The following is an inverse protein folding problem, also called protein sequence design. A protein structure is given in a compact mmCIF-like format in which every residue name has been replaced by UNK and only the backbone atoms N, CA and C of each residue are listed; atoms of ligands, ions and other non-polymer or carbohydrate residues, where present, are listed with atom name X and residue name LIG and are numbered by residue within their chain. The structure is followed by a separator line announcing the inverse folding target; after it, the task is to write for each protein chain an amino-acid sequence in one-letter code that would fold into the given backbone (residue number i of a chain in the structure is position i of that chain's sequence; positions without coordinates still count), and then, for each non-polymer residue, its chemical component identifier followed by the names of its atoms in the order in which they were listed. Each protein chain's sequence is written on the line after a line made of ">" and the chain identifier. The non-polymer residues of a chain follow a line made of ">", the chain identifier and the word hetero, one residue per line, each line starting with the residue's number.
data_IF_905019914224
#
_entry.id   IF_905019914224
#
_cell.length_a   1.000
_cell.length_b   1.000
_cell.length_c   1.000
_cell.angle_alpha   90.00
_cell.angle_beta   90.00
_cell.angle_gamma   90.00
#
_symmetry.space_group_name_H-M   'P 1'
#
loop_
_entity.id
_entity.type
_entity.pdbx_description
1 polymer ?
#
# COMPACT_ATOMS: atom_id res chain seq x y z
N UNK A 1 -24.89 33.03 -32.06
CA UNK A 1 -24.42 32.43 -30.48
C UNK A 1 -23.04 32.27 -30.08
N UNK A 2 -22.50 33.32 -30.79
CA UNK A 2 -20.83 33.40 -29.64
C UNK A 2 -20.44 33.99 -28.90
N UNK A 3 -21.34 34.59 -28.05
CA UNK A 3 -21.06 35.70 -27.22
C UNK A 3 -21.69 34.46 -25.72
N UNK A 4 -21.73 33.41 -25.42
CA UNK A 4 -22.18 32.93 -24.15
C UNK A 4 -21.23 32.38 -23.89
N UNK A 5 -20.46 31.79 -24.16
CA UNK A 5 -19.00 31.63 -23.78
C UNK A 5 -18.37 32.73 -22.86
N UNK A 6 -17.98 33.28 -23.69
CA UNK A 6 -17.09 34.35 -23.26
C UNK A 6 -17.90 35.19 -22.06
N UNK A 7 -18.93 35.21 -21.52
CA UNK A 7 -20.04 35.14 -20.68
C UNK A 7 -19.64 34.46 -19.03
N UNK A 8 -19.69 33.01 -19.89
CA UNK A 8 -19.72 31.99 -19.21
C UNK A 8 -18.19 31.84 -18.47
N UNK A 9 -17.38 32.42 -19.24
CA UNK A 9 -15.93 32.24 -18.55
C UNK A 9 -15.44 33.42 -17.80
N UNK A 10 -16.05 34.37 -17.65
CA UNK A 10 -16.23 36.11 -17.42
C UNK A 10 -16.77 36.05 -15.92
N UNK A 11 -17.77 34.86 -15.65
CA UNK A 11 -18.56 34.50 -14.21
C UNK A 11 -17.66 33.95 -13.63
N UNK A 12 -16.80 32.66 -14.15
CA UNK A 12 -15.65 31.81 -13.62
C UNK A 12 -14.79 32.47 -12.87
N UNK A 13 -14.09 33.37 -13.75
CA UNK A 13 -13.50 34.49 -12.99
C UNK A 13 -13.57 35.09 -12.08
N UNK A 14 -14.74 35.68 -12.18
CA UNK A 14 -15.15 36.53 -10.85
C UNK A 14 -15.53 35.22 -9.94
N UNK A 15 -15.89 33.97 -9.85
CA UNK A 15 -16.08 33.06 -9.00
C UNK A 15 -14.64 33.04 -8.12
N UNK A 16 -13.80 32.64 -9.10
CA UNK A 16 -12.68 32.28 -8.57
C UNK A 16 -12.08 33.30 -8.01
N UNK A 17 -11.96 34.54 -8.29
CA UNK A 17 -11.57 35.82 -7.81
C UNK A 17 -11.99 36.07 -6.07
N UNK A 18 -13.68 35.82 -6.10
CA UNK A 18 -13.91 36.05 -4.59
C UNK A 18 -13.88 34.58 -4.04
N UNK A 19 -13.30 33.47 -4.67
CA UNK A 19 -13.27 32.61 -3.47
C UNK A 19 -11.79 32.71 -3.25
N UNK A 20 -10.55 33.37 -3.97
CA UNK A 20 -9.62 33.65 -3.82
C UNK A 20 -9.37 35.03 -2.43
N UNK A 21 -10.76 35.84 -2.75
CA UNK A 21 -10.60 36.42 -2.04
C UNK A 21 -10.88 36.06 -0.37
N UNK A 22 -12.10 35.41 -0.29
CA UNK A 22 -12.07 34.57 1.08
C UNK A 22 -11.36 33.64 1.17
N UNK A 23 -10.95 33.26 0.48
CA UNK A 23 -9.47 32.34 1.16
C UNK A 23 -8.11 33.09 1.78
N UNK A 24 -8.05 34.32 1.44
CA UNK A 24 -6.98 34.67 1.77
C UNK A 24 -7.23 36.13 2.67
N UNK A 25 -8.45 36.63 2.43
CA UNK A 25 -9.06 37.35 3.75
C UNK A 25 -9.39 36.71 5.32
N UNK A 26 -9.36 35.31 5.27
CA UNK A 26 -9.83 34.78 5.83
C UNK A 26 -8.76 34.75 7.57
N UNK A 27 -7.79 34.74 6.76
CA UNK A 27 -6.53 34.74 8.10
C UNK A 27 -6.39 35.83 8.88
N UNK A 28 -7.37 35.76 10.28
CA UNK A 28 -6.79 36.68 11.41
C UNK A 28 -6.40 35.20 12.11
N UNK A 29 -4.93 35.50 11.86
CA UNK A 29 -4.21 34.59 13.38
C UNK A 29 -4.51 35.28 14.44
N UNK A 30 -5.10 34.05 15.54
CA UNK A 30 -4.80 33.68 16.73
C UNK A 30 -3.70 33.24 16.81
N UNK A 31 -3.45 34.14 17.64
CA UNK A 31 -2.29 33.53 17.86
C UNK A 31 -2.42 32.16 18.81
N UNK A 32 -1.72 30.95 18.44
CA UNK A 32 -2.00 29.53 19.52
C UNK A 32 -1.97 29.97 21.30
N UNK A 33 -3.57 29.67 21.26
CA UNK A 33 -3.60 30.10 22.97
C UNK A 33 -2.69 28.81 23.62
N UNK A 34 -1.83 29.21 24.37
CA UNK A 34 -0.73 28.66 25.08
C UNK A 34 -1.55 27.16 25.54
N UNK A 35 -1.72 26.39 25.21
CA UNK A 35 -1.65 25.25 25.66
C UNK A 35 -1.51 24.70 27.47
N UNK A 36 -1.93 25.04 28.22
CA UNK A 36 -1.92 24.89 29.27
C UNK A 36 -1.91 23.08 29.88
N UNK A 37 -1.05 22.37 30.30
CA UNK A 37 -1.49 21.05 30.65
C UNK A 37 -2.70 21.01 31.71
N UNK A 38 -3.52 20.24 31.64
CA UNK A 38 -4.21 19.92 32.80
C UNK A 38 -3.75 19.59 34.38
N UNK A 39 -3.91 20.40 34.76
CA UNK A 39 -3.49 20.67 36.72
C UNK A 39 -3.92 19.36 37.16
N UNK A 40 -3.10 17.97 37.61
CA UNK A 40 -3.21 17.02 37.78
C UNK A 40 -2.28 15.72 37.34
N UNK A 41 -1.73 16.21 36.33
CA UNK A 41 -0.43 15.15 35.82
C UNK A 41 0.82 15.06 36.50
N UNK A 42 0.53 14.77 38.15
CA UNK A 42 1.32 14.22 39.47
C UNK A 42 1.62 13.18 39.89
N UNK A 43 1.79 12.28 39.18
CA UNK A 43 1.94 11.04 39.88
C UNK A 43 2.21 10.09 38.92
N UNK A 44 3.08 9.49 39.81
CA UNK A 44 4.15 8.25 39.13
C UNK A 44 4.03 8.19 37.95
N UNK A 45 5.08 8.60 37.00
CA UNK A 45 4.92 8.95 35.21
C UNK A 45 4.64 7.65 34.69
N UNK A 46 3.84 7.22 33.73
CA UNK A 46 3.28 6.57 33.00
C UNK A 46 4.85 6.71 32.07
N UNK A 47 5.63 5.52 31.48
CA UNK A 47 6.85 5.62 30.98
C UNK A 47 6.39 5.55 29.39
N UNK A 48 6.79 6.23 28.91
CA UNK A 48 5.89 6.39 27.56
C UNK A 48 7.43 5.90 26.68
N UNK A 49 7.57 5.60 25.52
CA UNK A 49 8.53 4.86 24.58
C UNK A 49 7.83 5.03 23.18
N UNK A 50 8.62 5.51 21.88
CA UNK A 50 8.36 5.52 20.73
C UNK A 50 9.12 4.66 20.20
N UNK A 51 8.63 4.30 19.10
CA UNK A 51 9.74 3.59 18.27
C UNK A 51 9.40 4.33 16.37
N UNK A 52 10.43 4.65 15.44
CA UNK A 52 9.85 4.76 14.48
C UNK A 52 9.62 3.88 13.78
N UNK A 53 8.85 3.84 12.77
CA UNK A 53 8.45 2.96 12.22
C UNK A 53 8.66 2.83 10.53
N UNK A 54 8.96 4.11 10.37
CA UNK A 54 9.97 4.24 8.68
C UNK A 54 11.26 3.71 9.31
N UNK A 55 11.96 4.26 10.08
CA UNK A 55 13.67 3.79 10.27
C UNK A 55 13.27 2.08 10.80
N UNK A 56 12.38 1.62 11.34
CA UNK A 56 12.25 0.09 11.75
C UNK A 56 11.99 -0.87 10.59
N UNK A 57 10.73 -0.20 9.67
CA UNK A 57 10.91 -0.98 8.11
C UNK A 57 11.93 -1.10 7.62
N UNK A 58 12.48 0.03 7.52
CA UNK A 58 13.90 0.24 6.27
C UNK A 58 15.08 -0.71 6.90
N UNK A 59 15.30 -1.09 8.05
CA UNK A 59 15.86 -1.94 9.32
C UNK A 59 15.90 -2.82 9.21
N UNK A 60 15.10 -3.82 9.53
CA UNK A 60 14.32 -4.97 9.89
C UNK A 60 14.78 -5.79 9.03
N UNK A 61 15.61 -6.63 9.18
CA UNK A 61 15.99 -8.06 7.66
C UNK A 61 14.36 -9.10 7.83
N UNK A 62 14.01 -9.20 8.31
CA UNK A 62 12.83 -10.06 8.29
C UNK A 62 11.91 -9.38 7.05
N UNK A 63 11.40 -8.39 7.62
CA UNK A 63 10.60 -7.13 6.50
C UNK A 63 11.07 -7.29 5.48
N UNK A 64 12.45 -6.70 5.17
CA UNK A 64 13.30 -6.61 3.96
C UNK A 64 12.92 -8.17 3.42
N UNK A 65 13.12 -9.18 3.98
CA UNK A 65 13.26 -10.47 2.94
C UNK A 65 11.68 -11.04 2.96
N UNK A 66 10.95 -10.66 3.84
CA UNK A 66 9.67 -11.16 3.24
C UNK A 66 9.14 -9.87 2.07
N UNK A 67 9.22 -9.11 1.95
CA UNK A 67 8.86 -7.75 1.05
C UNK A 67 9.20 -8.47 -0.10
N UNK A 68 10.91 -8.56 -0.68
CA UNK A 68 11.53 -9.12 -1.39
C UNK A 68 10.77 -10.22 -2.00
N UNK A 69 10.46 -11.15 -0.87
CA UNK A 69 9.85 -12.59 -1.70
C UNK A 69 8.09 -12.44 -2.27
N UNK A 70 8.14 -11.39 -1.36
CA UNK A 70 6.22 -11.26 -2.28
C UNK A 70 6.71 -10.52 -3.43
N UNK A 71 7.48 -9.50 -3.36
CA UNK A 71 7.94 -9.23 -4.81
C UNK A 71 8.42 -9.76 -6.29
N UNK A 72 9.23 -10.90 -5.64
CA UNK A 72 9.94 -11.61 -6.41
C UNK A 72 8.45 -12.97 -7.08
N UNK A 73 7.71 -12.94 -6.27
CA UNK A 73 6.07 -13.89 -6.69
C UNK A 73 5.50 -12.85 -7.42
N UNK A 74 4.98 -11.73 -7.21
CA UNK A 74 4.35 -10.63 -7.85
C UNK A 74 4.95 -11.05 -9.09
N UNK A 75 6.29 -10.37 -9.56
CA UNK A 75 6.92 -10.67 -10.52
C UNK A 75 6.57 -11.37 -11.46
N UNK A 76 7.08 -13.06 -10.69
CA UNK A 76 6.91 -14.03 -11.53
C UNK A 76 5.20 -14.57 -11.70
N UNK A 77 4.56 -14.37 -11.02
CA UNK A 77 3.15 -14.84 -11.65
C UNK A 77 2.64 -13.48 -12.76
N UNK A 78 3.48 -12.32 -12.75
CA UNK A 78 2.59 -11.18 -14.10
C UNK A 78 3.43 -12.06 -15.15
N UNK A 79 4.66 -12.13 -15.25
CA UNK A 79 5.46 -12.72 -16.36
C UNK A 79 5.15 -14.50 -17.14
N UNK A 80 4.46 -14.87 -16.33
CA UNK A 80 3.40 -15.90 -16.21
C UNK A 80 2.51 -15.86 -16.99
N UNK A 81 1.46 -14.74 -16.90
CA UNK A 81 0.49 -14.40 -17.11
C UNK A 81 0.70 -13.89 -18.46
N UNK A 82 1.71 -12.33 -18.73
CA UNK A 82 2.03 -11.90 -19.97
C UNK A 82 2.26 -12.96 -20.99
N UNK A 83 2.92 -14.14 -20.61
CA UNK A 83 3.72 -15.61 -21.65
C UNK A 83 2.11 -15.99 -22.10
N UNK A 84 1.64 -16.75 -21.19
CA UNK A 84 0.69 -16.95 -21.24
C UNK A 84 -0.82 -16.37 -22.68
N UNK A 85 -1.02 -15.29 -22.17
CA UNK A 85 -1.57 -13.97 -22.77
C UNK A 85 -1.41 -14.13 -24.53
N UNK A 86 0.38 -14.52 -24.18
CA UNK A 86 1.04 -14.07 -25.54
C UNK A 86 1.10 -14.95 -26.85
N UNK A 87 1.16 -16.38 -25.84
CA UNK A 87 0.42 -17.72 -26.73
C UNK A 87 -0.68 -17.64 -27.30
N UNK A 88 -2.25 -17.76 -26.05
CA UNK A 88 -3.54 -17.54 -26.65
C UNK A 88 -3.57 -16.18 -27.91
N UNK A 89 -2.78 -15.04 -28.04
CA UNK A 89 -2.53 -14.08 -28.84
C UNK A 89 -2.25 -14.47 -29.81
N UNK A 90 -1.44 -15.55 -30.20
CA UNK A 90 -0.52 -16.21 -31.42
C UNK A 90 -1.68 -16.90 -32.12
N UNK A 91 -1.78 -17.79 -31.29
CA UNK A 91 -3.26 -19.29 -31.31
C UNK A 91 -4.33 -18.24 -32.39
N UNK A 92 -5.25 -17.28 -31.08
CA UNK A 92 -6.37 -16.41 -32.07
C UNK A 92 -5.72 -15.85 -33.42
N UNK A 93 -4.34 -15.47 -33.47
CA UNK A 93 -3.96 -15.10 -34.95
C UNK A 93 -3.74 -16.07 -35.73
N UNK A 94 -3.28 -17.14 -35.43
CA UNK A 94 -3.51 -18.35 -36.47
C UNK A 94 -4.55 -18.75 -36.37
N UNK A 95 -5.13 -18.79 -35.66
CA UNK A 95 -6.68 -19.23 -35.56
C UNK A 95 -7.65 -18.62 -37.11
N UNK A 96 -7.95 -17.47 -37.04
CA UNK A 96 -8.18 -16.21 -37.75
C UNK A 96 -7.62 -15.99 -39.20
N UNK A 97 -6.13 -16.33 -39.46
CA UNK A 97 -5.77 -17.11 -40.42
C UNK A 97 -6.13 -17.94 -41.24
N UNK A 98 -6.10 -18.68 -40.97
CA UNK A 98 -7.01 -20.17 -40.92
C UNK A 98 -8.13 -20.40 -41.67
N UNK A 99 -9.22 -19.53 -40.69
CA UNK A 99 -10.46 -19.31 -41.21
C UNK A 99 -10.72 -18.30 -42.63
N UNK A 100 -9.98 -17.54 -42.21
CA UNK A 100 -9.51 -16.80 -43.27
C UNK A 100 -9.83 -17.37 -45.13
N UNK A 101 -8.81 -18.23 -44.34
CA UNK A 101 -8.61 -19.10 -45.49
C UNK A 101 -9.44 -19.53 -46.47
N UNK A 102 -10.25 -19.90 -45.96
CA UNK A 102 -11.67 -20.61 -47.08
C UNK A 102 -11.08 -22.40 -47.15
N UNK A 103 -9.90 -22.54 -46.41
CA UNK A 103 -9.85 -24.23 -46.73
C UNK A 103 -10.67 -25.31 -45.88
N UNK A 104 -11.28 -24.91 -44.82
CA UNK A 104 -11.77 -25.73 -43.78
C UNK A 104 -13.11 -25.11 -43.39
N UNK A 105 -14.08 -26.19 -43.17
CA UNK A 105 -15.79 -26.27 -43.17
C UNK A 105 -15.74 -25.40 -41.73
N UNK A 106 -16.59 -25.10 -41.13
CA UNK A 106 -16.74 -24.36 -40.32
C UNK A 106 -16.75 -25.72 -38.86
N UNK A 107 -17.36 -26.92 -39.21
CA UNK A 107 -17.62 -27.78 -38.14
C UNK A 107 -15.83 -28.59 -38.32
N UNK A 108 -14.85 -27.96 -38.76
CA UNK A 108 -13.80 -28.17 -38.61
C UNK A 108 -12.99 -27.40 -38.05
N UNK A 109 -13.23 -26.06 -37.78
CA UNK A 109 -12.64 -24.75 -36.80
C UNK A 109 -13.72 -24.90 -35.65
N UNK A 110 -14.53 -25.31 -35.37
CA UNK A 110 -15.21 -25.35 -33.94
C UNK A 110 -14.61 -25.73 -33.31
N UNK A 111 -13.98 -27.38 -32.90
CA UNK A 111 -13.36 -27.45 -31.78
C UNK A 111 -12.08 -26.77 -31.47
N UNK A 112 -11.67 -26.34 -32.34
CA UNK A 112 -10.29 -25.48 -31.95
C UNK A 112 -10.85 -23.97 -31.69
N UNK A 113 -11.74 -23.12 -32.01
CA UNK A 113 -12.42 -21.78 -32.03
C UNK A 113 -12.60 -22.66 -30.19
N UNK A 114 -13.42 -23.34 -29.81
CA UNK A 114 -13.98 -23.79 -28.39
C UNK A 114 -12.64 -24.37 -27.37
N UNK A 115 -11.46 -24.63 -27.84
CA UNK A 115 -10.75 -24.94 -27.53
C UNK A 115 -9.65 -23.61 -27.03
N UNK A 116 -9.69 -22.91 -27.85
CA UNK A 116 -8.97 -20.86 -27.32
C UNK A 116 -9.96 -20.09 -26.65
N UNK A 117 -11.44 -20.36 -26.87
CA UNK A 117 -11.80 -19.72 -25.74
C UNK A 117 -11.93 -20.13 -23.99
N UNK A 118 -12.01 -21.72 -24.22
CA UNK A 118 -11.61 -22.33 -23.27
C UNK A 118 -10.58 -21.52 -22.67
N UNK A 119 -9.38 -21.34 -22.90
CA UNK A 119 -7.85 -21.24 -22.98
C UNK A 119 -8.16 -20.01 -21.99
N UNK A 120 -9.01 -19.13 -22.80
CA UNK A 120 -9.27 -17.17 -22.89
C UNK A 120 -9.72 -17.22 -21.23
N UNK A 121 -11.01 -18.29 -20.76
CA UNK A 121 -11.73 -18.13 -19.77
C UNK A 121 -10.79 -18.84 -18.49
N UNK A 122 -9.87 -19.84 -18.82
CA UNK A 122 -8.92 -20.27 -17.87
C UNK A 122 -7.99 -19.09 -17.42
N UNK A 123 -7.21 -18.18 -18.57
CA UNK A 123 -6.28 -17.29 -18.33
C UNK A 123 -7.16 -16.25 -17.59
N UNK A 124 -8.34 -15.86 -17.74
CA UNK A 124 -8.98 -14.80 -16.99
C UNK A 124 -9.34 -15.39 -14.92
N UNK A 125 -9.56 -16.55 -15.15
CA UNK A 125 -10.23 -17.21 -14.33
C UNK A 125 -8.70 -17.44 -12.83
N UNK A 126 -7.19 -17.47 -13.95
CA UNK A 126 -6.18 -17.71 -13.03
C UNK A 126 -5.50 -16.07 -13.14
N UNK A 127 -5.52 -15.07 -13.54
CA UNK A 127 -5.84 -13.64 -13.28
C UNK A 127 -5.83 -13.29 -11.94
N UNK A 128 -7.33 -13.75 -11.77
CA UNK A 128 -8.30 -13.07 -10.85
C UNK A 128 -7.89 -14.11 -9.74
N UNK A 129 -7.80 -15.11 -9.68
CA UNK A 129 -6.87 -16.32 -8.40
C UNK A 129 -5.72 -15.70 -8.37
N UNK A 130 -4.92 -15.68 -9.26
CA UNK A 130 -3.66 -14.62 -8.58
C UNK A 130 -3.41 -13.34 -8.26
N UNK A 131 -4.85 -12.60 -8.26
CA UNK A 131 -4.48 -10.99 -7.88
C UNK A 131 -5.39 -11.02 -6.31
N UNK A 132 -6.36 -12.07 -6.06
CA UNK A 132 -6.95 -12.56 -4.77
C UNK A 132 -5.78 -13.09 -3.90
N UNK A 133 -5.18 -14.16 -4.19
CA UNK A 133 -3.54 -15.00 -3.43
C UNK A 133 -2.89 -13.65 -3.44
N UNK A 134 -2.74 -12.95 -4.13
CA UNK A 134 -1.57 -11.72 -3.94
C UNK A 134 -1.69 -10.84 -2.60
N UNK A 135 -3.45 -10.56 -2.90
CA UNK A 135 -3.79 -9.58 -1.56
C UNK A 135 -3.75 -10.30 -0.34
N UNK A 136 -4.32 -11.44 -0.49
CA UNK A 136 -4.02 -12.40 0.91
C UNK A 136 -3.15 -12.63 1.63
N UNK A 137 -1.89 -12.09 1.08
CA UNK A 137 -0.33 -12.89 1.02
C UNK A 137 0.09 -11.19 1.29
N UNK A 138 -0.30 -10.17 0.81
CA UNK A 138 0.09 -8.63 1.89
C UNK A 138 -0.61 -8.69 3.09
N UNK A 139 -2.00 -8.60 2.69
CA UNK A 139 -2.63 -8.95 3.87
C UNK A 139 -1.96 -9.65 5.28
N UNK A 140 -1.64 -10.43 5.35
CA UNK A 140 -0.96 -12.03 6.08
C UNK A 140 0.28 -11.49 6.20
N UNK A 141 1.06 -11.09 5.23
CA UNK A 141 2.21 -10.71 5.59
C UNK A 141 2.54 -9.23 6.87
N UNK A 142 1.55 -8.54 6.47
CA UNK A 142 0.99 -7.19 7.59
C UNK A 142 0.96 -7.52 9.10
N UNK A 143 -0.03 -8.47 8.64
CA UNK A 143 -0.47 -9.21 10.05
C UNK A 143 0.43 -9.54 10.57
N UNK A 144 1.35 -10.90 10.06
CA UNK A 144 2.26 -11.21 10.68
C UNK A 144 3.67 -10.17 11.01
N UNK A 145 3.87 -9.54 10.16
CA UNK A 145 4.80 -8.26 10.93
C UNK A 145 4.76 -7.68 12.01
N UNK A 146 2.95 -7.58 12.55
CA UNK A 146 2.43 -6.83 13.47
C UNK A 146 2.75 -7.18 14.67
N UNK A 147 2.02 -8.94 14.87
CA UNK A 147 2.25 -9.91 15.54
C UNK A 147 3.65 -10.61 15.97
N UNK A 148 4.72 -10.25 15.26
CA UNK A 148 6.25 -10.25 15.74
C UNK A 148 6.53 -9.10 16.51
N UNK A 149 6.64 -7.90 15.91
CA UNK A 149 6.83 -6.59 16.57
C UNK A 149 6.35 -6.97 18.23
N UNK A 150 4.86 -7.33 18.21
CA UNK A 150 4.20 -7.06 19.29
C UNK A 150 4.74 -8.12 20.07
N UNK A 151 5.11 -9.16 19.87
CA UNK A 151 5.66 -10.87 21.09
C UNK A 151 7.20 -9.89 21.12
N UNK A 152 7.77 -9.30 19.65
CA UNK A 152 9.45 -8.73 20.73
C UNK A 152 8.94 -7.48 21.47
N UNK A 153 8.25 -6.46 21.44
CA UNK A 153 8.16 -5.95 22.14
C UNK A 153 7.66 -6.02 23.37
N UNK A 154 6.63 -7.18 23.63
CA UNK A 154 6.20 -7.96 25.16
C UNK A 154 7.91 -8.63 25.86
N UNK A 155 8.38 -9.33 24.99
CA UNK A 155 9.38 -9.45 26.02
C UNK A 155 10.69 -8.17 26.15
N UNK A 156 10.59 -7.22 25.44
CA UNK A 156 11.12 -6.06 26.03
C UNK A 156 10.60 -5.61 26.93
N UNK A 157 8.98 -5.52 27.54
CA UNK A 157 8.61 -4.30 28.24
C UNK A 157 8.85 -5.53 29.49
N UNK A 158 9.27 -5.95 29.60
CA UNK A 158 9.34 -6.75 30.98
C UNK A 158 11.08 -6.85 31.44
N UNK A 159 11.84 -6.06 30.44
CA UNK A 159 12.93 -5.92 30.70
C UNK A 159 13.50 -4.15 30.96
N UNK A 160 12.54 -3.68 30.18
CA UNK A 160 13.18 -1.76 29.75
C UNK A 160 11.59 -1.34 30.31
N UNK A 161 10.81 -1.59 31.33
CA UNK A 161 10.16 -1.35 31.88
C UNK A 161 9.17 0.53 31.49
N UNK A 162 8.50 0.24 29.92
CA UNK A 162 7.83 1.15 29.67
C UNK A 162 6.20 0.68 29.59
N UNK A 163 5.89 1.45 30.21
CA UNK A 163 3.75 1.68 30.02
C UNK A 163 3.30 1.24 28.74
N UNK A 164 3.84 1.91 27.33
CA UNK A 164 3.69 2.64 26.49
C UNK A 164 4.60 2.45 25.43
N UNK A 165 4.21 1.83 24.26
CA UNK A 165 5.51 2.31 23.30
C UNK A 165 4.32 2.30 22.18
N UNK A 166 4.66 3.91 21.19
CA UNK A 166 3.77 3.90 20.16
C UNK A 166 4.53 4.16 19.18
N UNK A 167 3.88 3.86 18.01
CA UNK A 167 4.71 4.32 16.93
C UNK A 167 4.32 5.56 16.33
N UNK A 168 6.02 6.08 15.65
CA UNK A 168 5.74 7.28 14.95
C UNK A 168 6.34 6.59 13.72
N UNK A 169 5.36 7.28 12.31
CA UNK A 169 5.87 8.06 11.04
C UNK A 169 5.69 8.62 10.44
N UNK A 170 6.89 9.47 10.05
CA UNK A 170 6.80 10.96 9.65
C UNK A 170 5.58 11.48 8.47
N UNK A 171 5.31 10.05 7.62
CA UNK A 171 4.73 10.56 6.83
C UNK A 171 2.70 10.41 7.08
N UNK A 172 2.68 9.70 8.15
CA UNK A 172 1.37 9.73 9.05
C UNK A 172 1.11 8.74 9.63
N UNK A 173 0.81 9.27 11.22
CA UNK A 173 0.35 8.21 12.17
C UNK A 173 -0.37 9.14 13.46
N UNK A 174 -0.54 8.79 14.40
CA UNK A 174 -1.18 9.82 15.82
C UNK A 174 -0.66 10.28 16.25
N UNK A 175 0.87 9.83 16.09
CA UNK A 175 1.96 10.65 17.09
C UNK A 175 2.50 11.78 16.43
N UNK A 176 2.29 13.25 16.65
CA UNK A 176 2.59 14.32 15.39
C UNK A 176 3.95 14.71 15.99
N UNK A 177 4.01 14.80 17.34
CA UNK A 177 6.02 15.34 17.74
C UNK A 177 6.08 14.16 18.82
N UNK A 178 7.30 14.11 18.63
CA UNK A 178 8.28 13.04 19.61
C UNK A 178 9.93 13.85 20.08
N UNK A 179 10.16 13.48 21.27
CA UNK A 179 11.44 14.08 22.12
C UNK A 179 12.30 12.42 21.98
N UNK A 180 13.15 13.16 21.40
CA UNK A 180 14.42 11.91 20.46
C UNK A 180 15.07 10.86 22.24
N UNK A 181 14.84 11.92 22.97
CA UNK A 181 15.01 10.88 24.09
C UNK A 181 14.40 9.90 24.61
N UNK A 182 13.10 9.89 23.59
CA UNK A 182 12.01 8.48 23.81
C UNK A 182 12.15 7.44 23.23
N UNK A 183 13.24 7.79 22.28
CA UNK A 183 13.50 7.01 20.73
C UNK A 183 14.30 5.22 21.17
N UNK A 184 13.56 4.66 21.07
CA UNK A 184 13.85 2.80 21.13
C UNK A 184 14.20 2.40 19.62
N UNK A 185 13.60 3.00 18.53
CA UNK A 185 13.69 2.28 17.43
C UNK A 185 15.02 1.33 17.42
N UNK A 186 15.94 2.05 18.07
CA UNK A 186 17.47 1.19 17.67
C UNK A 186 17.63 -0.33 18.64
N UNK A 187 17.14 0.03 19.28
CA UNK A 187 16.99 -1.27 20.80
C UNK A 187 15.80 -2.19 20.43
N UNK A 188 15.19 -1.79 19.65
CA UNK A 188 14.16 -2.59 18.87
C UNK A 188 14.11 -3.44 18.19
N UNK A 189 15.13 -2.75 17.09
CA UNK A 189 15.93 -2.98 15.64
C UNK A 189 16.94 -4.13 16.22
N UNK A 190 17.58 -3.99 17.08
CA UNK A 190 18.94 -4.88 17.50
C UNK A 190 17.70 -5.90 18.23
N UNK A 191 16.92 -6.01 18.37
CA UNK A 191 16.48 -7.51 19.38
C UNK A 191 15.86 -7.81 17.69
N UNK A 192 15.29 -7.24 17.29
CA UNK A 192 14.21 -7.91 16.34
C UNK A 192 15.44 -8.72 15.10
N UNK A 193 16.78 -8.58 14.72
CA UNK A 193 17.48 -8.57 14.13
C UNK A 193 18.29 -9.79 14.89
N UNK A 194 18.61 -10.04 16.05
CA UNK A 194 19.44 -10.82 16.57
C UNK A 194 18.72 -12.20 16.88
N UNK A 195 17.35 -12.05 16.76
CA UNK A 195 16.15 -13.52 16.54
C UNK A 195 16.26 -14.17 15.93
N UNK A 196 16.60 -13.57 14.13
CA UNK A 196 16.69 -13.59 12.72
C UNK A 196 18.13 -14.36 12.66
N UNK A 197 18.83 -15.03 13.92
CA UNK A 197 20.20 -15.29 13.60
C UNK A 197 20.29 -16.45 14.25
N UNK A 198 19.17 -17.29 14.72
CA UNK A 198 18.96 -18.50 15.80
C UNK A 198 18.09 -19.16 14.88
#
# INVERSE_FOLDING_TARGET
>A
MKNSSFVLNALLFVLVGILYYLHFSGGKSTAPEAIVPPAGFSGGGVKIAYVNTDTLFANYQWYKDQKTALEQRIKSAENSLISKQQVLEKDMAAFKQKDASGNYSPAQLQPEYDALMKRAQALAEEEARLTKQLSEQESKAANDLIANIETQLKNLQSQIGYDYILSYARGGGQVLLTNDSLDITRQVLQLLNAQQQQ
#
